data_IF_281843233194
#
_entry.id   IF_281843233194
#
_cell.length_a   1.000
_cell.length_b   1.000
_cell.length_c   1.000
_cell.angle_alpha   90.00
_cell.angle_beta   90.00
_cell.angle_gamma   90.00
#
_symmetry.space_group_name_H-M   'P 1'
#
loop_
_entity.id
_entity.type
_entity.pdbx_description
1 polymer ?
#
# COMPACT_ATOMS: atom_id res chain seq x y z
N UNK A 1 19.07 -13.75 1.70
CA UNK A 1 17.76 -12.37 1.69
C UNK A 1 16.80 -12.72 0.60
N UNK A 2 15.62 -12.38 1.28
CA UNK A 2 14.28 -12.78 0.64
C UNK A 2 13.47 -11.38 -0.14
N UNK A 3 13.28 -11.60 -1.56
CA UNK A 3 12.20 -10.02 -1.56
C UNK A 3 10.57 -10.52 -1.92
N UNK A 4 10.22 -9.94 -0.95
CA UNK A 4 8.27 -10.17 -1.01
C UNK A 4 7.91 -9.07 -1.61
N UNK A 5 7.15 -9.65 -2.75
CA UNK A 5 6.30 -8.41 -3.48
C UNK A 5 4.77 -9.18 -3.33
N UNK A 6 4.14 -7.89 -2.45
CA UNK A 6 2.63 -7.93 -2.23
C UNK A 6 1.42 -6.95 -3.23
N UNK A 7 0.55 -7.82 -3.91
CA UNK A 7 -0.09 -6.77 -4.63
C UNK A 7 -1.29 -7.19 -3.94
N UNK A 8 -2.04 -5.94 -3.26
CA UNK A 8 -2.98 -5.25 -2.75
C UNK A 8 -4.15 -4.72 -3.86
N UNK A 9 -5.84 -5.13 -3.36
CA UNK A 9 -7.20 -5.69 -3.96
C UNK A 9 -7.83 -4.46 -3.25
N UNK A 10 -8.35 -3.27 -2.89
CA UNK A 10 -8.76 -2.40 -2.08
C UNK A 10 -10.42 -1.88 -2.74
N UNK A 11 -11.34 -2.09 -2.25
CA UNK A 11 -12.77 -1.49 -2.55
C UNK A 11 -12.83 -0.34 -1.56
N UNK A 12 -12.98 1.04 -2.27
CA UNK A 12 -13.13 2.16 -1.45
C UNK A 12 -14.81 2.11 -1.06
N UNK A 13 -15.11 2.47 0.39
CA UNK A 13 -16.02 1.72 1.03
C UNK A 13 -16.69 3.36 1.59
N UNK A 14 -15.24 4.56 2.04
CA UNK A 14 -15.83 5.44 2.08
C UNK A 14 -14.93 6.34 1.55
N UNK A 15 -15.38 7.14 0.18
CA UNK A 15 -15.12 7.99 -0.50
C UNK A 15 -14.59 9.18 0.03
N UNK A 16 -14.91 9.99 0.93
CA UNK A 16 -15.10 11.19 1.17
C UNK A 16 -12.83 10.93 1.34
N UNK A 17 -13.47 9.80 3.11
CA UNK A 17 -11.99 9.68 3.46
C UNK A 17 -10.94 9.21 2.46
N UNK A 18 -11.32 8.58 1.82
CA UNK A 18 -10.77 7.88 0.78
C UNK A 18 -9.57 9.43 -0.18
N UNK A 19 -10.94 10.26 -0.57
CA UNK A 19 -10.22 11.65 -1.47
C UNK A 19 -9.42 12.13 -0.08
N UNK A 20 -9.15 12.39 1.41
CA UNK A 20 -8.65 13.41 1.90
C UNK A 20 -7.18 12.38 1.98
N UNK A 21 -7.48 11.05 2.33
CA UNK A 21 -5.56 10.19 2.27
C UNK A 21 -5.30 10.59 0.85
N UNK A 22 -5.65 10.36 -0.33
CA UNK A 22 -5.16 10.46 -1.43
C UNK A 22 -4.45 12.08 -1.28
N UNK A 23 -5.32 12.71 -1.11
CA UNK A 23 -4.38 14.61 -0.52
C UNK A 23 -3.48 14.38 -0.10
N UNK A 24 -3.39 13.55 1.23
CA UNK A 24 -2.55 13.33 2.01
C UNK A 24 -1.04 12.69 1.86
N UNK A 25 -1.59 11.78 1.21
CA UNK A 25 -0.30 11.00 -0.39
C UNK A 25 0.16 11.90 -0.90
N UNK A 26 -0.60 12.64 -1.74
CA UNK A 26 -0.13 13.67 -2.82
C UNK A 26 1.48 14.66 -1.90
N UNK A 27 -0.08 14.94 -0.91
CA UNK A 27 1.60 16.12 -0.17
C UNK A 27 2.97 15.78 0.48
N UNK A 28 3.02 13.88 0.84
CA UNK A 28 3.74 13.43 1.16
C UNK A 28 4.88 13.36 -0.21
N UNK A 29 4.33 12.69 -1.50
CA UNK A 29 4.76 12.72 -2.85
C UNK A 29 5.63 14.22 -3.11
N UNK A 30 4.63 15.23 -3.09
CA UNK A 30 5.24 16.52 -3.03
C UNK A 30 6.80 17.05 -2.17
N UNK A 31 6.67 16.10 -1.14
CA UNK A 31 7.64 16.44 0.52
C UNK A 31 7.19 17.85 1.10
N UNK A 32 5.80 17.74 0.94
CA UNK A 32 5.44 19.32 1.56
C UNK A 32 5.26 18.77 3.17
N UNK A 33 4.99 17.18 3.64
CA UNK A 33 5.10 17.03 4.07
C UNK A 33 6.14 15.62 4.69
N UNK A 34 7.33 15.42 5.50
CA UNK A 34 8.09 14.86 5.48
C UNK A 34 7.62 13.89 7.01
N UNK A 35 6.62 12.77 6.38
CA UNK A 35 5.83 11.30 6.77
C UNK A 35 5.96 10.40 6.22
N UNK A 36 5.97 9.53 6.80
CA UNK A 36 6.46 7.51 6.11
C UNK A 36 4.39 7.54 6.47
N UNK A 37 4.22 6.70 4.84
CA UNK A 37 2.91 6.17 5.61
C UNK A 37 2.74 5.25 6.77
N UNK A 38 1.80 4.95 7.45
CA UNK A 38 1.21 4.28 8.33
C UNK A 38 1.97 2.65 8.20
N UNK A 39 0.95 2.14 6.90
CA UNK A 39 0.67 0.98 6.63
C UNK A 39 2.61 0.63 6.43
N UNK A 40 2.98 1.72 5.94
CA UNK A 40 4.48 1.10 5.33
C UNK A 40 5.54 0.93 6.46
N UNK A 41 5.43 1.50 7.69
CA UNK A 41 6.34 1.54 8.81
C UNK A 41 6.06 0.60 10.19
N UNK A 42 4.71 0.24 9.87
CA UNK A 42 3.91 -1.22 10.20
C UNK A 42 5.06 -2.53 9.78
N UNK A 43 4.95 -2.71 8.73
CA UNK A 43 6.12 -3.42 7.66
C UNK A 43 7.65 -3.74 7.65
N UNK A 44 8.09 -2.04 8.04
CA UNK A 44 8.99 -1.96 8.16
C UNK A 44 9.47 -2.24 9.70
N UNK A 45 9.10 -1.86 10.58
CA UNK A 45 9.34 -2.36 11.92
C UNK A 45 8.72 -4.22 12.44
N UNK A 46 9.21 -4.86 11.53
CA UNK A 46 9.01 -6.51 11.47
C UNK A 46 10.67 -7.03 11.87
N UNK A 47 10.60 -7.60 12.70
CA UNK A 47 12.11 -8.39 12.80
C UNK A 47 12.42 -9.29 11.56
N UNK A 48 13.61 -8.84 11.00
CA UNK A 48 14.29 -9.42 10.03
C UNK A 48 13.60 -8.66 8.56
N UNK A 49 12.76 -7.70 8.74
CA UNK A 49 12.93 -7.18 7.55
C UNK A 49 14.26 -5.49 7.34
N UNK A 50 14.30 -5.85 5.98
CA UNK A 50 15.47 -4.91 5.47
C UNK A 50 15.06 -3.54 5.06
N UNK A 51 14.04 -3.80 4.60
CA UNK A 51 13.19 -2.21 4.01
C UNK A 51 12.02 -2.58 3.73
N UNK A 52 10.84 -1.69 3.25
CA UNK A 52 9.88 -1.78 2.42
C UNK A 52 9.60 -0.68 1.84
N UNK A 53 8.40 -0.74 0.67
CA UNK A 53 8.12 0.39 -0.29
C UNK A 53 7.14 0.43 -0.81
N UNK A 54 6.42 1.47 -0.78
CA UNK A 54 5.19 1.29 -1.73
C UNK A 54 5.66 1.58 -3.44
N UNK A 55 5.43 0.94 -4.45
CA UNK A 55 5.10 1.09 -5.76
C UNK A 55 4.01 1.23 -6.03
N UNK A 56 4.57 2.50 -6.98
CA UNK A 56 3.42 3.10 -7.98
C UNK A 56 3.33 2.22 -9.55
N UNK A 57 2.12 1.87 -9.89
CA UNK A 57 2.58 1.03 -11.27
C UNK A 57 2.33 2.33 -11.92
N UNK A 58 3.26 2.22 -12.99
CA UNK A 58 3.63 3.60 -14.30
C UNK A 58 2.20 3.60 -14.77
N UNK A 59 1.61 3.10 -15.15
CA UNK A 59 0.19 3.41 -15.41
C UNK A 59 -1.05 3.91 -15.24
N UNK A 60 -0.68 3.93 -13.29
CA UNK A 60 -1.67 4.56 -12.12
C UNK A 60 -1.93 6.20 -12.86
N UNK A 61 -3.37 6.65 -12.41
CA UNK A 61 -3.61 7.87 -12.66
C UNK A 61 -2.64 8.78 -11.52
N UNK A 62 -2.31 9.91 -11.91
CA UNK A 62 -1.55 11.24 -10.80
C UNK A 62 -2.55 11.25 -9.70
N UNK A 63 -2.13 11.43 -8.57
CA UNK A 63 -2.93 11.71 -7.65
C UNK A 63 -4.46 13.06 -7.64
N UNK A 64 -3.61 14.11 -8.84
CA UNK A 64 -4.63 14.93 -9.17
C UNK A 64 -5.72 14.69 -9.97
N UNK A 65 -6.05 13.68 -10.87
CA UNK A 65 -6.69 13.00 -11.32
C UNK A 65 -7.04 12.34 -10.54
N UNK A 66 -6.85 11.32 -9.91
CA UNK A 66 -7.85 10.29 -9.22
C UNK A 66 -8.36 10.94 -8.26
N UNK A 67 -7.42 12.23 -7.57
CA UNK A 67 -8.32 13.27 -6.20
C UNK A 67 -10.08 14.04 -6.66
N UNK A 68 -9.82 14.33 -8.57
CA UNK A 68 -10.89 15.03 -9.11
C UNK A 68 -11.42 14.18 -9.93
N UNK A 69 -11.66 12.93 -9.98
CA UNK A 69 -12.32 11.70 -10.05
C UNK A 69 -13.61 11.24 -9.28
N UNK A 70 -12.62 11.36 -7.74
CA UNK A 70 -13.22 10.97 -6.76
C UNK A 70 -14.41 11.80 -6.03
N UNK A 71 -14.37 13.33 -6.46
CA UNK A 71 -14.81 14.31 -6.15
C UNK A 71 -16.01 14.60 -6.37
N UNK A 72 -15.62 14.09 -8.02
CA UNK A 72 -17.27 14.41 -9.51
C UNK A 72 -18.39 13.21 -8.62
N UNK A 73 -17.44 11.91 -8.71
CA UNK A 73 -18.53 10.97 -8.40
C UNK A 73 -19.13 10.97 -6.90
N UNK A 74 -18.40 12.16 -5.75
CA UNK A 74 -18.97 12.49 -4.56
C UNK A 74 -20.02 13.27 -4.90
N UNK A 75 -19.94 14.24 -5.83
CA UNK A 75 -20.83 15.54 -6.80
C UNK A 75 -21.94 14.81 -6.92
N UNK A 76 -21.73 13.65 -7.93
CA UNK A 76 -22.59 12.58 -8.68
C UNK A 76 -23.61 11.90 -7.81
N UNK A 77 -22.96 11.61 -6.50
CA UNK A 77 -23.63 10.55 -5.88
C UNK A 77 -23.77 9.02 -6.12
N UNK A 78 -22.66 8.86 -7.20
CA UNK A 78 -22.15 7.35 -7.31
C UNK A 78 -21.02 7.00 -6.72
N UNK A 79 -21.58 5.39 -6.58
CA UNK A 79 -19.83 4.78 -5.74
C UNK A 79 -19.13 5.03 -6.52
N UNK A 80 -17.59 4.44 -6.08
CA UNK A 80 -16.58 4.61 -6.55
C UNK A 80 -16.49 3.31 -7.19
N UNK A 81 -16.50 2.92 -8.90
CA UNK A 81 -16.33 1.91 -9.51
C UNK A 81 -14.84 1.51 -9.78
N UNK A 82 -14.00 2.09 -9.01
CA UNK A 82 -12.65 1.82 -9.24
C UNK A 82 -11.80 1.09 -8.22
N UNK A 83 -11.66 -0.44 -8.31
CA UNK A 83 -10.40 -1.37 -7.58
C UNK A 83 -9.32 -0.34 -7.56
N UNK A 84 -8.85 0.19 -6.18
CA UNK A 84 -7.46 0.68 -5.85
C UNK A 84 -6.34 -0.93 -5.73
N UNK A 85 -5.19 0.00 -6.25
CA UNK A 85 -4.13 -1.50 -6.40
C UNK A 85 -2.97 -1.09 -5.97
N UNK A 86 -2.72 -1.52 -4.35
CA UNK A 86 -1.12 -1.04 -4.00
C UNK A 86 -0.26 -2.29 -3.82
N UNK A 87 1.40 -2.25 -4.47
CA UNK A 87 1.92 -2.83 -4.75
C UNK A 87 3.32 -2.55 -3.51
N UNK A 88 3.12 -3.66 -2.87
CA UNK A 88 4.14 -3.06 -1.58
C UNK A 88 5.53 -4.21 -1.87
N UNK A 89 6.72 -3.89 -1.48
CA UNK A 89 8.27 -4.37 -2.04
C UNK A 89 8.19 -4.25 -0.74
N UNK A 90 9.30 -5.63 -0.44
CA UNK A 90 10.18 -5.59 0.95
C UNK A 90 11.05 -6.77 0.92
N UNK A 91 12.37 -6.13 1.73
CA UNK A 91 13.26 -7.49 1.47
C UNK A 91 13.15 -7.89 3.27
N UNK A 92 14.02 -9.18 3.62
CA UNK A 92 13.55 -9.83 4.24
C UNK A 92 15.22 -10.72 4.67
N UNK A 93 15.20 -11.14 5.87
CA UNK A 93 16.31 -12.09 6.01
C UNK A 93 16.23 -13.28 5.86
N UNK A 94 14.80 -14.19 6.18
CA UNK A 94 14.29 -15.42 6.08
C UNK A 94 12.90 -15.51 5.35
N UNK A 95 13.07 -16.46 4.41
CA UNK A 95 11.45 -17.10 3.74
C UNK A 95 10.19 -17.12 4.61
N UNK A 96 10.79 -17.41 5.72
CA UNK A 96 9.39 -17.52 6.56
C UNK A 96 9.05 -16.37 7.29
N UNK A 97 10.30 -15.26 7.48
CA UNK A 97 9.93 -13.92 7.80
C UNK A 97 9.00 -13.31 6.80
N UNK A 98 9.36 -13.37 5.65
CA UNK A 98 8.76 -13.23 4.32
C UNK A 98 7.65 -13.48 4.35
N UNK A 99 7.01 -14.67 4.47
CA UNK A 99 6.27 -15.16 4.15
C UNK A 99 4.78 -14.80 5.51
N UNK A 100 5.17 -14.86 6.89
CA UNK A 100 4.26 -14.68 8.39
C UNK A 100 3.68 -13.12 8.23
N UNK A 101 4.65 -12.34 7.20
CA UNK A 101 3.97 -11.08 7.43
C UNK A 101 2.31 -10.76 7.28
N UNK A 102 1.64 -11.54 6.43
CA UNK A 102 0.12 -11.39 6.58
C UNK A 102 -0.30 -11.72 8.21
N UNK A 103 0.09 -12.99 8.51
CA UNK A 103 -0.05 -13.42 10.09
C UNK A 103 0.22 -12.38 10.62
N UNK A 104 1.05 -11.93 10.94
CA UNK A 104 1.50 -10.82 12.29
C UNK A 104 0.85 -9.67 11.87
N UNK A 105 0.39 -8.90 10.82
CA UNK A 105 -0.45 -7.61 10.65
C UNK A 105 -1.47 -7.37 9.77
N UNK A 106 -2.11 -8.64 9.18
CA UNK A 106 -3.30 -8.53 8.37
C UNK A 106 -3.97 -7.34 9.23
N UNK A 107 -4.35 -8.08 10.39
CA UNK A 107 -5.64 -7.03 11.27
C UNK A 107 -5.10 -5.71 11.16
N UNK A 108 -4.05 -5.18 11.39
CA UNK A 108 -3.35 -3.82 12.26
C UNK A 108 -3.77 -3.39 10.83
N UNK A 109 -2.97 -4.22 9.73
CA UNK A 109 -3.14 -3.38 8.07
C UNK A 109 -4.29 -3.36 7.61
N UNK A 110 -5.66 -4.22 8.01
CA UNK A 110 -6.89 -4.27 7.89
C UNK A 110 -7.33 -2.53 8.59
N UNK A 111 -7.19 -2.58 9.73
CA UNK A 111 -7.71 -1.55 10.19
C UNK A 111 -7.10 -0.01 9.73
N UNK A 112 -6.01 -0.09 9.17
CA UNK A 112 -5.30 1.25 8.60
C UNK A 112 -5.82 1.67 7.63
N UNK A 113 -6.05 0.53 6.79
CA UNK A 113 -6.91 0.76 5.02
C UNK A 113 -8.46 1.42 5.87
N UNK A 114 -9.48 0.63 6.62
CA UNK A 114 -10.80 0.96 6.82
C UNK A 114 -10.68 2.59 7.66
N UNK A 115 -9.62 2.65 8.20
CA UNK A 115 -9.58 4.44 8.29
C UNK A 115 -9.94 5.24 7.04
N UNK A 116 -8.64 5.06 6.51
CA UNK A 116 -8.50 5.81 5.39
C UNK A 116 -9.80 5.26 3.80
N UNK A 117 -10.74 4.58 4.78
CA UNK A 117 -11.55 4.40 3.78
C UNK A 117 -11.60 3.22 2.62
N UNK A 118 -10.50 2.72 2.40
CA UNK A 118 -11.08 1.33 1.94
C UNK A 118 -11.08 -0.07 2.73
N UNK A 119 -11.31 -1.48 2.17
CA UNK A 119 -10.97 -2.50 2.56
C UNK A 119 -10.75 -3.19 1.49
N UNK A 120 -10.15 -4.53 2.06
CA UNK A 120 -9.73 -5.79 1.15
C UNK A 120 -10.74 -5.91 0.12
N UNK A 121 -10.41 -5.75 -0.99
CA UNK A 121 -11.27 -7.08 -2.20
C UNK A 121 -11.27 -8.19 -1.87
N UNK A 122 -10.04 -8.35 -1.81
CA UNK A 122 -9.58 -10.08 -1.20
C UNK A 122 -8.62 -10.28 -1.00
N UNK A 123 -7.82 -11.33 -0.53
CA UNK A 123 -6.44 -11.92 0.17
C UNK A 123 -5.45 -11.08 -0.88
N UNK A 124 -4.50 -10.39 -0.59
CA UNK A 124 -3.43 -9.95 -1.11
C UNK A 124 -2.68 -11.08 -2.44
N UNK A 125 -2.21 -10.73 -3.55
CA UNK A 125 -1.09 -11.45 -4.34
C UNK A 125 0.42 -11.31 -4.11
N UNK A 126 0.56 -12.55 -3.31
CA UNK A 126 2.01 -12.43 -2.87
C UNK A 126 3.01 -12.83 -3.53
N UNK A 127 4.14 -12.61 -4.05
CA UNK A 127 4.88 -13.64 -4.44
C UNK A 127 6.87 -13.17 -3.76
N UNK A 128 7.16 -14.32 -2.80
CA UNK A 128 8.48 -14.37 -2.44
C UNK A 128 9.52 -14.92 -3.49
N UNK A 129 10.55 -14.25 -3.19
CA UNK A 129 12.07 -14.46 -4.70
C UNK A 129 13.02 -14.15 -3.38
N UNK A 130 13.85 -15.58 -3.91
CA UNK A 130 15.28 -15.55 -3.09
C UNK A 130 16.35 -14.23 -3.85
N UNK A 131 16.65 -12.98 -3.35
CA UNK A 131 17.32 -12.40 -3.84
C UNK A 131 19.09 -12.99 -4.16
N UNK A 132 19.69 -13.80 -5.53
CA UNK A 132 20.78 -13.73 -5.31
C UNK A 132 21.81 -12.43 -5.89
N UNK A 133 21.98 -12.05 -4.65
CA UNK A 133 22.63 -11.36 -5.17
C UNK A 133 23.54 -10.23 -3.92
N UNK A 134 24.90 -9.86 -4.17
CA UNK A 134 25.79 -8.80 -3.00
C UNK A 134 26.84 -9.09 -3.24
N UNK A 135 27.39 -7.85 -3.75
CA UNK A 135 28.72 -7.89 -3.61
C UNK A 135 29.86 -8.93 -2.78
N UNK A 136 30.65 -9.69 -3.48
CA UNK A 136 31.31 -10.98 -3.29
C UNK A 136 32.58 -9.87 -2.30
N UNK A 137 32.30 -10.11 -1.09
CA UNK A 137 33.38 -9.17 -0.14
C UNK A 137 34.93 -9.83 -0.42
#
# INVERSE_FOLDING_TARGET
MYARLSRYRFRVEHQQRWVDNLRHLDAIRRSEVQEEPAGLALVAGLDGCRGAWFMVPEDDPDYEELIRAEEQRITEGVPSSYEQREVVFSLWDTHEQAMSVRERLGEQLAGLFQDVGLTFAGPPETEVFRVDGGRPS
#
